data_IF_504077152219
#
_entry.id   IF_504077152219
#
_cell.length_a   1.000
_cell.length_b   1.000
_cell.length_c   1.000
_cell.angle_alpha   90.00
_cell.angle_beta   90.00
_cell.angle_gamma   90.00
#
_symmetry.space_group_name_H-M   'P 1'
#
loop_
_entity.id
_entity.type
_entity.pdbx_description
1 polymer ?
#
# COMPACT_ATOMS: atom_id res chain seq x y z
N UNK A 1 30.60 16.52 4.01
CA UNK A 1 29.43 16.61 3.51
C UNK A 1 29.29 15.17 2.81
N UNK A 2 28.76 14.75 3.07
CA UNK A 2 27.94 13.05 2.22
C UNK A 2 26.42 13.99 2.01
N UNK A 3 26.29 13.86 0.98
CA UNK A 3 24.89 14.43 0.44
C UNK A 3 24.28 12.96 0.53
N UNK A 4 23.66 12.22 1.78
CA UNK A 4 22.61 11.50 1.89
C UNK A 4 21.72 11.51 0.82
N UNK A 5 21.84 10.75 -0.55
CA UNK A 5 21.07 10.70 -1.64
C UNK A 5 20.04 9.42 -0.69
N UNK A 6 19.30 10.44 -0.42
CA UNK A 6 17.75 10.00 -0.17
C UNK A 6 17.55 9.54 -1.41
N UNK A 7 17.08 8.34 -0.84
CA UNK A 7 16.33 7.46 -2.64
C UNK A 7 15.49 8.18 -3.46
N UNK A 8 16.06 8.53 -4.30
CA UNK A 8 15.52 9.55 -5.34
C UNK A 8 13.86 9.05 -5.60
N UNK A 9 13.70 7.65 -5.26
CA UNK A 9 12.21 7.32 -5.57
C UNK A 9 11.52 7.28 -4.65
N UNK A 10 11.74 8.22 -2.67
CA UNK A 10 11.16 8.29 -1.75
C UNK A 10 10.83 9.66 -2.48
N UNK A 11 11.75 10.47 -2.69
CA UNK A 11 11.22 11.89 -2.91
C UNK A 11 10.64 11.86 -4.33
N UNK A 12 10.42 11.40 -5.34
CA UNK A 12 10.06 11.27 -5.88
C UNK A 12 8.36 11.02 -5.67
N UNK A 13 8.59 9.97 -4.36
CA UNK A 13 7.09 9.46 -4.40
C UNK A 13 6.67 10.75 -3.29
N UNK A 14 7.27 11.17 -2.40
CA UNK A 14 6.72 12.27 -1.67
C UNK A 14 6.64 13.32 -2.67
N UNK A 15 6.96 13.81 -3.58
CA UNK A 15 6.70 15.17 -4.67
C UNK A 15 5.01 14.69 -5.25
N UNK A 16 4.93 13.50 -5.69
CA UNK A 16 3.71 13.34 -6.94
C UNK A 16 2.41 12.54 -5.81
N UNK A 17 2.87 12.48 -4.72
CA UNK A 17 1.99 11.69 -3.91
C UNK A 17 1.46 12.66 -2.30
N UNK A 18 2.32 13.07 -2.36
CA UNK A 18 2.56 13.89 -0.91
C UNK A 18 2.95 12.18 0.27
N UNK A 19 3.40 11.21 -0.06
CA UNK A 19 3.87 10.54 1.06
C UNK A 19 5.19 9.52 0.25
N UNK A 20 6.30 9.85 0.68
CA UNK A 20 7.40 9.01 0.54
C UNK A 20 7.79 7.62 0.23
N UNK A 21 6.20 7.06 0.74
CA UNK A 21 6.68 5.04 0.88
C UNK A 21 5.30 4.38 -0.08
N UNK A 22 4.66 5.38 -0.75
CA UNK A 22 3.80 5.06 -1.35
C UNK A 22 3.86 4.62 -2.67
N UNK A 23 4.91 4.62 -3.33
CA UNK A 23 5.11 4.27 -4.05
C UNK A 23 5.63 2.33 -3.46
N UNK A 24 6.81 2.27 -2.42
CA UNK A 24 6.62 0.82 -1.75
C UNK A 24 5.70 -0.20 -1.89
N UNK A 25 4.57 0.44 -1.08
CA UNK A 25 3.38 0.56 -0.45
C UNK A 25 2.92 -0.60 -1.31
N UNK A 26 2.72 0.56 -2.28
CA UNK A 26 1.30 -0.13 -3.93
C UNK A 26 2.41 -1.34 -4.58
N UNK A 27 3.71 -1.12 -4.63
CA UNK A 27 4.20 -2.40 -4.93
C UNK A 27 4.14 -3.27 -4.31
N UNK A 28 4.51 -3.27 -3.17
CA UNK A 28 4.10 -4.43 -2.24
C UNK A 28 2.42 -5.21 -2.15
N UNK A 29 1.61 -4.34 -2.03
CA UNK A 29 0.58 -4.89 -2.30
C UNK A 29 0.06 -5.20 -3.83
N UNK A 30 0.67 -4.81 -5.01
CA UNK A 30 0.14 -5.26 -6.47
C UNK A 30 1.20 -6.45 -6.90
N UNK A 31 2.53 -6.98 -6.00
CA UNK A 31 2.64 -7.83 -5.58
C UNK A 31 2.04 -9.50 -4.79
N UNK A 32 1.44 -9.19 -3.93
CA UNK A 32 0.13 -10.15 -3.81
C UNK A 32 -0.92 -10.29 -4.13
N UNK A 33 -1.00 -9.61 -5.87
CA UNK A 33 -2.35 -9.97 -6.39
C UNK A 33 -3.60 -9.84 -5.91
N UNK A 34 -4.41 -9.98 -6.37
CA UNK A 34 -5.91 -10.25 -5.79
C UNK A 34 -6.15 -11.25 -4.59
N UNK A 35 -5.08 -11.68 -3.76
CA UNK A 35 -5.44 -12.29 -2.50
C UNK A 35 -5.32 -11.25 -1.66
N UNK A 36 -6.43 -11.49 0.09
CA UNK A 36 -6.72 -10.29 0.66
C UNK A 36 -5.63 -10.34 1.68
N UNK A 37 -4.93 -9.43 1.61
CA UNK A 37 -4.15 -9.36 2.52
C UNK A 37 -4.36 -8.05 3.91
N UNK A 38 -3.40 -8.22 4.85
CA UNK A 38 -3.59 -7.11 5.96
C UNK A 38 -2.48 -6.10 6.34
N UNK A 39 -2.83 -4.64 6.82
CA UNK A 39 -1.65 -3.88 6.97
C UNK A 39 -0.58 -4.43 7.29
N UNK A 40 -0.45 -5.42 8.34
CA UNK A 40 0.87 -6.10 9.11
C UNK A 40 1.71 -6.95 7.87
N UNK A 41 1.05 -7.24 6.70
CA UNK A 41 1.07 -8.24 5.79
C UNK A 41 1.85 -7.73 5.09
N UNK A 42 1.49 -6.49 4.69
CA UNK A 42 2.28 -5.32 3.95
C UNK A 42 3.57 -4.88 4.51
N UNK A 43 3.44 -4.52 5.89
CA UNK A 43 4.46 -4.02 6.85
C UNK A 43 5.45 -4.65 6.63
N UNK A 44 5.11 -6.03 6.80
CA UNK A 44 6.37 -6.78 7.03
C UNK A 44 7.06 -7.43 5.31
N UNK A 45 6.29 -7.19 3.96
CA UNK A 45 6.94 -6.98 2.60
C UNK A 45 7.41 -6.33 2.55
N UNK A 46 7.52 -5.07 2.69
CA UNK A 46 7.87 -3.86 2.77
C UNK A 46 9.39 -3.04 4.03
N UNK A 47 9.20 -4.00 5.07
CA UNK A 47 10.61 -3.72 6.30
C UNK A 47 9.92 -2.83 6.49
N UNK A 48 8.62 -1.60 6.39
CA UNK A 48 8.03 -0.70 6.94
C UNK A 48 7.31 -1.09 8.73
N UNK A 49 7.24 -0.16 9.26
CA UNK A 49 6.55 -0.18 10.20
C UNK A 49 5.07 0.53 10.40
N UNK A 50 4.07 -0.53 10.79
CA UNK A 50 2.40 -0.15 10.40
C UNK A 50 2.12 1.33 10.90
N UNK A 51 2.78 1.66 11.37
CA UNK A 51 2.64 3.56 11.16
C UNK A 51 2.59 4.32 10.10
N UNK A 52 3.47 3.41 9.49
CA UNK A 52 3.88 4.24 8.02
C UNK A 52 2.69 3.87 7.29
N UNK A 53 2.52 2.39 6.81
CA UNK A 53 1.61 1.87 6.13
C UNK A 53 0.47 1.95 6.39
N UNK A 54 -0.25 2.60 7.68
CA UNK A 54 -1.40 2.79 8.03
C UNK A 54 -2.15 3.82 7.20
N UNK A 55 -1.03 5.03 7.65
CA UNK A 55 -2.22 6.17 6.85
C UNK A 55 -2.06 5.94 5.12
N UNK A 56 -0.92 5.04 4.23
CA UNK A 56 -1.22 4.97 2.65
C UNK A 56 -2.52 4.18 2.88
N UNK A 57 -2.23 2.79 3.21
CA UNK A 57 -3.78 2.35 2.95
C UNK A 57 -4.74 2.64 3.36
N UNK A 58 -5.25 3.42 4.87
CA UNK A 58 -7.00 4.99 4.95
C UNK A 58 -6.91 5.10 3.29
N UNK A 59 -5.50 5.89 3.08
CA UNK A 59 -6.13 6.67 1.44
C UNK A 59 -6.64 5.79 0.73
N UNK A 60 -5.81 4.89 0.90
CA UNK A 60 -5.91 3.79 -0.79
C UNK A 60 -7.51 3.71 -0.64
N UNK A 61 -7.83 3.07 0.97
CA UNK A 61 -9.59 2.74 1.07
C UNK A 61 -10.22 4.00 0.78
N UNK A 62 -9.84 5.29 1.13
CA UNK A 62 -10.39 5.77 0.98
C UNK A 62 -11.08 6.56 -0.36
N UNK A 63 -10.39 6.63 -1.07
CA UNK A 63 -10.51 6.69 -2.75
C UNK A 63 -10.52 5.86 -3.59
N UNK A 64 -11.08 4.46 -2.76
CA UNK A 64 -11.95 3.39 -2.66
C UNK A 64 -11.07 2.61 -4.05
N UNK A 65 -9.64 2.29 -4.22
CA UNK A 65 -9.11 1.63 -4.51
C UNK A 65 -8.40 0.19 -3.86
N UNK A 66 -8.72 0.21 -2.64
CA UNK A 66 -9.12 -1.08 -2.05
C UNK A 66 -10.11 -1.11 -1.21
N UNK A 67 -10.70 -2.09 -0.76
CA UNK A 67 -11.95 -2.42 -0.36
C UNK A 67 -12.01 -3.49 0.89
N UNK A 68 -12.54 -3.49 2.17
CA UNK A 68 -12.41 -4.37 3.07
C UNK A 68 -12.92 -5.61 2.39
N UNK A 69 -12.53 -6.83 2.75
CA UNK A 69 -12.68 -8.21 3.11
C UNK A 69 -13.54 -8.15 3.92
N UNK A 70 -15.34 -8.71 3.59
CA UNK A 70 -16.32 -8.73 4.86
C UNK A 70 -15.81 -10.48 5.51
N UNK A 71 -15.03 -10.19 6.65
CA UNK A 71 -14.57 -11.52 7.05
C UNK A 71 -16.07 -11.33 7.92
N UNK A 72 -17.05 -12.66 7.60
CA UNK A 72 -18.02 -13.73 8.01
C UNK A 72 -17.68 -14.06 9.63
N UNK A 73 -16.52 -13.60 9.85
CA UNK A 73 -15.84 -14.61 10.95
C UNK A 73 -17.10 -14.22 12.12
N UNK A 74 -17.76 -14.99 12.42
CA UNK A 74 -18.67 -15.45 13.96
C UNK A 74 -18.15 -15.13 15.32
N UNK A 75 -16.88 -15.03 15.52
CA UNK A 75 -16.06 -15.33 16.60
C UNK A 75 -15.47 -13.98 17.79
N UNK A 76 -16.05 -14.02 18.54
CA UNK A 76 -15.61 -13.59 19.91
C UNK A 76 -14.41 -12.54 20.09
N UNK A 77 -13.55 -12.59 18.98
CA UNK A 77 -12.12 -11.99 18.60
C UNK A 77 -11.91 -11.06 17.73
N UNK A 78 -11.09 -10.16 17.84
CA UNK A 78 -10.70 -8.90 16.69
C UNK A 78 -10.09 -9.85 15.51
N UNK A 79 -11.37 -9.95 14.63
CA UNK A 79 -10.82 -10.47 13.55
C UNK A 79 -10.17 -9.80 12.65
N UNK A 80 -9.39 -10.22 11.72
CA UNK A 80 -7.90 -9.65 11.34
C UNK A 80 -8.74 -8.63 10.08
N UNK A 81 -8.49 -7.43 9.87
CA UNK A 81 -8.75 -6.25 9.29
C UNK A 81 -8.38 -6.77 7.72
N UNK A 82 -8.69 -7.35 7.10
CA UNK A 82 -8.56 -8.11 5.23
C UNK A 82 -9.07 -7.29 4.47
N UNK A 83 -8.36 -7.13 3.29
CA UNK A 83 -8.30 -5.97 2.44
C UNK A 83 -7.98 -5.94 1.09
N UNK A 84 -8.69 -6.15 0.33
CA UNK A 84 -8.34 -6.25 -1.27
C UNK A 84 -8.67 -5.34 -1.99
N UNK A 85 -8.06 -5.74 -3.24
CA UNK A 85 -8.01 -4.64 -4.75
C UNK A 85 -9.02 -4.48 -5.56
N UNK A 86 -9.34 -3.50 -5.34
CA UNK A 86 -10.34 -3.24 -6.10
C UNK A 86 -10.24 -3.46 -7.88
N UNK A 87 -11.31 -4.27 -8.90
CA UNK A 87 -11.52 -3.99 -10.39
C UNK A 87 -11.34 -2.66 -10.99
N UNK A 88 -11.35 -1.79 -10.22
CA UNK A 88 -11.59 -0.48 -10.71
C UNK A 88 -10.23 0.02 -11.63
N UNK A 89 -9.97 0.34 -12.76
CA UNK A 89 -9.18 1.19 -13.73
C UNK A 89 -8.06 1.81 -12.87
N UNK A 90 -8.45 3.03 -12.09
CA UNK A 90 -7.66 3.72 -10.72
C UNK A 90 -6.39 2.67 -10.13
N UNK A 91 -6.84 1.55 -10.09
CA UNK A 91 -5.88 0.45 -9.36
C UNK A 91 -4.91 0.51 -10.55
N UNK A 92 -5.55 -0.23 -11.56
CA UNK A 92 -4.71 -0.58 -12.49
C UNK A 92 -3.32 0.58 -13.08
N UNK A 93 -4.36 1.59 -13.00
CA UNK A 93 -3.14 3.17 -13.69
C UNK A 93 -2.25 3.41 -12.59
N UNK A 94 -2.90 2.98 -11.37
CA UNK A 94 -1.77 3.18 -9.88
C UNK A 94 -0.44 2.65 -9.67
N UNK A 95 -1.53 1.22 -10.08
CA UNK A 95 0.36 0.15 -9.55
C UNK A 95 1.05 0.56 -11.22
N UNK A 96 0.61 0.86 -12.46
CA UNK A 96 1.41 1.00 -13.65
C UNK A 96 2.20 2.30 -13.32
N UNK A 97 1.91 3.18 -13.10
CA UNK A 97 2.43 4.99 -12.60
C UNK A 97 3.77 3.89 -11.13
N UNK A 98 3.40 3.61 -10.50
CA UNK A 98 4.24 2.88 -9.09
C UNK A 98 5.24 2.11 -10.00
N UNK A 99 5.11 1.33 -10.64
CA UNK A 99 6.29 0.39 -11.18
C UNK A 99 6.92 1.38 -12.09
N UNK A 100 6.34 2.15 -12.75
CA UNK A 100 7.45 2.92 -13.50
C UNK A 100 8.38 3.81 -12.46
N UNK A 101 7.94 3.89 -11.69
CA UNK A 101 8.93 4.99 -10.52
C UNK A 101 9.92 3.95 -9.80
N UNK A 102 9.32 2.66 -9.33
CA UNK A 102 10.59 1.77 -9.13
C UNK A 102 11.21 1.80 -10.06
N UNK A 103 11.27 1.55 -11.38
CA UNK A 103 12.50 1.20 -12.22
C UNK A 103 13.82 2.63 -12.73
#
# INVERSE_FOLDING_TARGET
MTREIGDIERDRSAALFNNCHLVEVVNAIAQNGRKPFTTRNIANNTSLSDSVVRPVIRRLVDSRLLEPTTSNSTGRGRSPNYLRTTNASGWTELKALCRKLAD
#
